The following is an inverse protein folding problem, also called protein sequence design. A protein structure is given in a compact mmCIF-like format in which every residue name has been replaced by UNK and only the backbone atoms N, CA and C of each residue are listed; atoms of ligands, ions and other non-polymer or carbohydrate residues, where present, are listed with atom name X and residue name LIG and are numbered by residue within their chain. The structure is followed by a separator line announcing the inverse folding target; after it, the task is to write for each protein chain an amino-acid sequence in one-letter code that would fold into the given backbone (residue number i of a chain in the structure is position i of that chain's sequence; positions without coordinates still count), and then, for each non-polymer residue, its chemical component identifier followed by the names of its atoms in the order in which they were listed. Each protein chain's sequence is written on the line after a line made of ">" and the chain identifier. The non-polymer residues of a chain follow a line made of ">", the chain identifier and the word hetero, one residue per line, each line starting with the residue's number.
data_IF_712108150723
#
_entry.id   IF_712108150723
#
_cell.length_a   1.000
_cell.length_b   1.000
_cell.length_c   1.000
_cell.angle_alpha   90.00
_cell.angle_beta   90.00
_cell.angle_gamma   90.00
#
_symmetry.space_group_name_H-M   'P 1'
#
loop_
_entity.id
_entity.type
_entity.pdbx_description
1 polymer ?
#
# COMPACT_ATOMS: atom_id res chain seq x y z
N UNK A 1 10.84 -0.59 11.57
CA UNK A 1 10.73 -0.42 10.25
C UNK A 1 10.96 -2.40 9.86
N UNK A 2 9.63 -2.69 9.15
CA UNK A 2 9.81 -4.30 9.18
C UNK A 2 11.27 -4.40 8.06
N UNK A 3 11.94 -6.40 8.33
CA UNK A 3 12.67 -6.34 7.87
C UNK A 3 12.43 -7.09 6.25
N UNK A 4 13.41 -7.53 5.48
CA UNK A 4 13.43 -8.37 4.38
C UNK A 4 11.91 -9.42 4.20
N UNK A 5 12.51 -10.46 5.70
CA UNK A 5 11.05 -11.60 5.52
C UNK A 5 10.17 -10.99 5.58
N UNK A 6 9.50 -9.93 6.63
CA UNK A 6 8.16 -10.07 6.63
C UNK A 6 7.90 -9.15 5.35
N UNK A 7 8.47 -8.01 4.58
CA UNK A 7 8.51 -7.31 2.88
C UNK A 7 7.64 -8.69 2.91
N UNK A 8 8.21 -9.72 2.28
CA UNK A 8 8.53 -10.85 1.33
C UNK A 8 7.15 -11.08 1.66
N UNK A 9 6.88 -11.64 3.16
CA UNK A 9 5.41 -12.62 3.82
C UNK A 9 4.28 -11.72 3.48
N UNK A 10 4.65 -10.38 3.41
CA UNK A 10 3.20 -9.40 3.12
C UNK A 10 2.74 -9.21 1.72
N UNK A 11 4.03 -9.58 1.23
CA UNK A 11 3.73 -9.24 -0.72
C UNK A 11 3.45 -10.63 -0.85
N UNK A 12 3.95 -11.76 -0.60
CA UNK A 12 3.14 -12.96 -0.83
C UNK A 12 2.02 -13.12 -0.68
N UNK A 13 1.24 -12.39 0.74
CA UNK A 13 0.11 -12.91 1.02
C UNK A 13 -1.59 -12.28 0.73
N UNK A 14 -0.02 -11.01 -0.07
CA UNK A 14 -1.89 -9.84 -0.78
C UNK A 14 -1.77 -10.08 -2.26
N UNK A 15 -0.33 -10.05 -3.13
CA UNK A 15 -0.63 -10.70 -4.24
C UNK A 15 -1.39 -11.47 -4.95
N UNK A 16 -1.85 -12.53 -4.31
CA UNK A 16 -3.44 -13.22 -5.15
C UNK A 16 -3.97 -11.93 -5.05
N UNK A 17 -4.54 -11.49 -3.96
CA UNK A 17 -6.23 -10.30 -3.84
C UNK A 17 -5.86 -9.03 -4.80
N UNK A 18 -4.92 -8.91 -5.64
CA UNK A 18 -4.68 -7.35 -5.98
C UNK A 18 -4.18 -7.68 -7.26
N UNK A 19 -3.47 -8.21 -7.72
CA UNK A 19 -3.25 -8.91 -9.03
C UNK A 19 -4.49 -8.64 -9.89
N UNK A 20 -4.19 -7.89 -11.05
CA UNK A 20 -5.38 -7.82 -12.21
C UNK A 20 -6.51 -7.30 -11.75
N UNK A 21 -6.18 -6.07 -10.62
CA UNK A 21 -7.91 -5.59 -10.02
C UNK A 21 -7.30 -4.32 -10.12
N UNK A 22 -8.24 -3.20 -10.43
CA UNK A 22 -8.03 -1.77 -10.65
C UNK A 22 -8.51 -1.46 -9.06
N UNK A 23 -7.98 -0.32 -8.46
CA UNK A 23 -7.96 0.71 -7.02
C UNK A 23 -8.99 2.13 -8.14
N UNK A 24 -10.49 2.36 -7.11
CA UNK A 24 -11.23 2.73 -7.58
C UNK A 24 -11.74 3.91 -6.86
N UNK A 25 -10.94 3.41 -5.65
CA UNK A 25 -11.12 5.03 -4.45
C UNK A 25 -10.00 4.75 -3.20
N UNK A 26 -9.47 5.71 -2.88
CA UNK A 26 -8.94 5.26 -1.64
C UNK A 26 -9.74 6.82 -0.31
N UNK A 27 -9.79 6.43 0.35
CA UNK A 27 -9.62 7.43 1.52
C UNK A 27 -8.55 7.65 2.42
N UNK A 28 -8.27 9.06 2.40
CA UNK A 28 -6.91 9.06 3.15
C UNK A 28 -7.28 9.52 4.48
N UNK A 29 -7.12 9.29 5.53
CA UNK A 29 -7.35 9.08 7.04
C UNK A 29 -6.12 10.27 7.89
N UNK A 30 -5.48 9.81 7.83
CA UNK A 30 -3.74 10.25 7.67
C UNK A 30 -2.84 9.89 6.84
N UNK A 31 -2.08 10.99 6.34
CA UNK A 31 -1.42 11.03 5.09
C UNK A 31 0.02 11.62 5.77
N UNK A 32 0.32 11.50 7.26
CA UNK A 32 1.75 11.80 8.18
C UNK A 32 2.30 10.36 8.16
N UNK A 33 3.04 9.57 6.63
CA UNK A 33 3.93 8.80 6.42
C UNK A 33 4.89 8.89 6.55
N UNK A 34 6.23 8.06 6.97
CA UNK A 34 7.13 8.64 6.56
C UNK A 34 7.48 8.70 4.53
N UNK A 35 6.78 8.57 3.74
CA UNK A 35 6.84 9.32 3.20
C UNK A 35 5.11 10.20 2.80
N UNK A 36 5.19 11.06 3.08
CA UNK A 36 3.60 11.85 2.71
C UNK A 36 2.95 11.43 1.47
N UNK A 37 1.70 11.38 1.59
CA UNK A 37 1.06 10.74 0.90
C UNK A 37 0.94 12.58 -0.19
N UNK A 38 0.78 12.13 -1.37
CA UNK A 38 0.84 13.55 -2.45
C UNK A 38 -0.89 14.09 -2.56
N UNK A 39 -0.68 15.48 -1.98
CA UNK A 39 -1.59 16.59 -2.39
C UNK A 39 -2.90 16.19 -3.35
N UNK A 40 -2.25 15.76 -4.46
CA UNK A 40 -3.39 15.95 -5.42
C UNK A 40 -2.98 14.11 -6.16
N UNK A 41 -3.68 13.04 -5.65
CA UNK A 41 -3.75 12.10 -6.02
C UNK A 41 -5.26 11.87 -6.38
N UNK A 42 -5.49 11.56 -7.83
CA UNK A 42 -6.86 11.72 -8.85
C UNK A 42 -7.97 11.01 -7.66
#
# INVERSE_FOLDING_TARGET
>A
MPELPEVEVTRLGIKPHLEGRQITHVDVIDGRLRWPVPRGLP
#
